data_IF_425701467348
#
_entry.id   IF_425701467348
#
_cell.length_a   1.000
_cell.length_b   1.000
_cell.length_c   1.000
_cell.angle_alpha   90.00
_cell.angle_beta   90.00
_cell.angle_gamma   90.00
#
_symmetry.space_group_name_H-M   'P 1'
#
loop_
_entity.id
_entity.type
_entity.pdbx_description
1 polymer ?
#
# COMPACT_ATOMS: atom_id res chain seq x y z
N UNK A 1 -5.04 4.67 -14.55
CA UNK A 1 -5.24 4.77 -15.82
C UNK A 1 -4.88 3.92 -16.43
N UNK A 2 -6.09 3.61 -17.45
CA UNK A 2 -5.27 2.34 -18.12
C UNK A 2 -4.60 3.31 -19.28
N UNK A 3 -3.79 2.73 -20.18
CA UNK A 3 -2.98 2.95 -21.60
C UNK A 3 -4.20 3.11 -22.46
N UNK A 4 -3.87 4.10 -23.13
CA UNK A 4 -5.43 4.16 -24.35
C UNK A 4 -4.95 2.74 -25.05
N UNK A 5 -6.11 1.96 -25.53
CA UNK A 5 -6.77 1.31 -26.21
C UNK A 5 -6.52 -0.39 -25.72
N UNK A 6 -5.92 -0.40 -24.06
CA UNK A 6 -6.15 -1.43 -23.21
C UNK A 6 -7.88 -1.61 -22.64
N UNK A 7 -7.85 -3.01 -22.70
CA UNK A 7 -9.48 -2.92 -22.13
C UNK A 7 -9.02 -2.98 -20.49
N UNK A 8 -9.57 -2.18 -19.55
CA UNK A 8 -9.88 -2.31 -18.31
C UNK A 8 -10.16 -3.35 -18.08
N UNK A 9 -10.75 -5.17 -18.49
CA UNK A 9 -10.49 -6.03 -17.81
C UNK A 9 -9.44 -6.79 -17.73
N UNK A 10 -8.62 -6.85 -18.59
CA UNK A 10 -7.21 -7.39 -18.92
C UNK A 10 -6.21 -6.85 -18.32
N UNK A 11 -6.40 -4.97 -17.59
CA UNK A 11 -5.54 -4.83 -16.59
C UNK A 11 -6.33 -5.09 -15.02
N UNK A 12 -7.71 -5.93 -15.20
CA UNK A 12 -7.88 -6.45 -13.84
C UNK A 12 -7.50 -8.16 -13.43
N UNK A 13 -7.39 -8.55 -14.80
CA UNK A 13 -7.09 -9.86 -14.44
C UNK A 13 -5.84 -10.10 -14.07
N UNK A 14 -4.58 -9.36 -14.89
CA UNK A 14 -3.12 -8.55 -14.46
C UNK A 14 -3.14 -8.44 -12.96
N UNK A 15 -3.80 -7.40 -12.72
CA UNK A 15 -3.92 -7.32 -11.01
C UNK A 15 -4.30 -8.61 -10.12
N UNK A 16 -5.61 -9.46 -10.54
CA UNK A 16 -5.73 -10.57 -9.92
C UNK A 16 -4.59 -11.38 -9.91
N UNK A 17 -3.90 -11.54 -11.03
CA UNK A 17 -2.75 -12.77 -10.94
C UNK A 17 -2.00 -12.51 -10.22
N UNK A 18 -1.39 -10.89 -9.78
CA UNK A 18 -0.70 -10.32 -9.12
C UNK A 18 -1.10 -10.90 -7.44
N UNK A 19 -2.13 -10.53 -7.14
CA UNK A 19 -2.37 -10.64 -5.83
C UNK A 19 -2.44 -12.27 -5.52
N UNK A 20 -2.83 -13.16 -6.38
CA UNK A 20 -2.94 -14.61 -6.54
C UNK A 20 -1.38 -15.24 -6.19
N UNK A 21 -0.67 -14.27 -6.80
CA UNK A 21 0.86 -14.61 -6.89
C UNK A 21 1.34 -14.47 -5.36
N UNK A 22 0.90 -12.97 -4.70
CA UNK A 22 1.47 -13.15 -3.24
C UNK A 22 0.72 -14.30 -2.33
N UNK A 23 -0.19 -14.20 -2.49
CA UNK A 23 -0.96 -15.25 -1.75
C UNK A 23 0.00 -16.35 -1.45
N UNK A 24 0.90 -17.01 -2.82
CA UNK A 24 1.07 -18.18 -3.14
C UNK A 24 2.46 -18.02 -2.63
N UNK A 25 3.06 -17.29 -3.38
CA UNK A 25 4.61 -17.12 -3.27
C UNK A 25 4.60 -16.05 -1.79
N UNK A 26 6.34 -16.31 -1.55
CA UNK A 26 6.90 -15.39 -0.56
C UNK A 26 7.74 -14.62 -1.09
N UNK A 27 8.02 -13.32 -0.90
CA UNK A 27 8.42 -12.40 -1.99
C UNK A 27 9.87 -12.75 -1.22
N UNK A 28 11.23 -11.90 -2.10
CA UNK A 28 12.20 -12.33 -1.88
C UNK A 28 12.90 -11.53 -0.61
N UNK A 29 13.59 -11.84 0.27
CA UNK A 29 14.27 -10.94 1.14
C UNK A 29 14.84 -9.43 0.37
N UNK A 30 15.43 -9.67 -0.66
CA UNK A 30 16.09 -8.40 -1.29
C UNK A 30 14.33 -7.11 -1.57
N UNK A 31 13.58 -7.70 -2.04
CA UNK A 31 12.23 -7.25 -2.47
C UNK A 31 11.78 -6.72 -0.88
N UNK A 32 11.53 -7.51 -0.01
CA UNK A 32 11.24 -6.92 1.48
C UNK A 32 11.95 -5.97 2.39
N UNK A 33 13.44 -5.76 1.62
CA UNK A 33 14.47 -5.08 1.83
C UNK A 33 14.24 -3.48 1.16
N UNK A 34 13.94 -3.31 -0.09
CA UNK A 34 13.76 -2.67 -0.52
C UNK A 34 12.08 -1.83 0.02
N UNK A 35 11.43 -2.67 0.22
CA UNK A 35 10.07 -2.14 0.98
C UNK A 35 10.75 -0.87 2.08
N UNK A 36 11.29 -1.69 3.02
CA UNK A 36 11.81 -0.84 4.56
C UNK A 36 12.22 0.00 4.13
N UNK A 37 13.42 0.22 3.16
CA UNK A 37 14.22 1.21 2.71
C UNK A 37 13.15 2.12 2.61
N UNK A 38 12.21 2.27 1.84
CA UNK A 38 11.39 3.20 1.21
C UNK A 38 10.82 3.47 2.33
N UNK A 39 10.26 2.84 3.06
CA UNK A 39 9.33 3.24 4.06
C UNK A 39 10.08 3.60 5.15
N UNK A 40 11.07 3.60 5.32
CA UNK A 40 12.35 4.42 6.36
C UNK A 40 12.36 5.77 5.75
N UNK A 41 12.55 5.77 4.43
CA UNK A 41 13.41 7.13 3.77
C UNK A 41 11.68 7.88 3.70
N UNK A 42 10.64 7.76 3.30
CA UNK A 42 9.05 8.23 3.83
C UNK A 42 9.15 8.66 4.91
N UNK A 43 9.17 7.78 6.15
CA UNK A 43 9.18 8.41 7.50
C UNK A 43 9.95 9.28 7.98
N UNK A 44 11.23 8.92 6.97
CA UNK A 44 12.23 10.54 7.60
C UNK A 44 11.20 11.27 6.93
N UNK A 45 11.37 11.66 5.56
CA UNK A 45 11.17 12.73 4.63
C UNK A 45 9.81 13.21 5.24
N UNK A 46 9.09 12.38 5.10
CA UNK A 46 7.71 13.25 5.76
C UNK A 46 7.81 13.83 7.44
N UNK A 47 8.77 13.48 8.30
CA UNK A 47 9.08 14.21 9.60
C UNK A 47 10.28 15.46 9.16
N UNK A 48 10.58 15.78 8.28
CA UNK A 48 11.96 16.66 8.14
C UNK A 48 11.17 17.64 8.54
N UNK A 49 10.08 18.24 8.11
CA UNK A 49 9.78 19.68 8.48
C UNK A 49 8.81 19.38 10.22
N UNK A 50 8.82 20.90 10.43
CA UNK A 50 8.15 21.32 11.69
C UNK A 50 6.62 21.09 11.14
N UNK A 51 5.85 21.55 10.27
CA UNK A 51 4.74 20.83 9.71
C UNK A 51 4.08 19.34 9.58
N UNK A 52 5.24 18.93 9.03
CA UNK A 52 5.15 17.12 8.63
C UNK A 52 5.19 16.46 10.54
N UNK A 53 6.20 17.29 11.47
CA UNK A 53 6.26 16.44 12.50
C UNK A 53 4.91 16.72 13.12
N UNK A 54 4.04 17.71 13.38
CA UNK A 54 2.82 18.47 13.96
C UNK A 54 1.65 17.54 13.35
N UNK A 55 1.79 17.38 11.76
CA UNK A 55 0.75 16.80 11.19
C UNK A 55 0.99 14.87 12.35
N UNK A 56 1.81 14.23 12.06
CA UNK A 56 2.38 13.09 12.29
C UNK A 56 1.60 12.67 13.87
N UNK A 57 2.28 14.16 14.97
CA UNK A 57 2.20 14.08 16.36
C UNK A 57 0.25 14.08 16.23
N UNK A 58 -0.32 15.04 15.52
CA UNK A 58 -1.55 15.29 15.79
C UNK A 58 -2.52 14.01 15.02
N UNK A 59 -2.41 13.68 14.03
CA UNK A 59 -2.38 11.92 13.30
C UNK A 59 -2.76 11.14 14.51
N UNK A 60 -1.77 10.79 15.23
CA UNK A 60 -1.23 9.48 16.27
C UNK A 60 -1.78 10.42 17.21
N UNK A 61 -1.79 11.40 17.87
CA UNK A 61 -2.74 11.53 18.93
C UNK A 61 -4.14 11.31 18.61
N UNK A 62 -4.78 11.79 17.16
CA UNK A 62 -6.30 11.99 16.82
C UNK A 62 -6.63 10.49 16.96
N UNK A 63 -6.13 9.71 16.37
CA UNK A 63 -6.65 8.51 15.51
C UNK A 63 -6.22 7.27 16.59
N UNK A 64 -5.22 7.43 17.39
CA UNK A 64 -4.74 6.26 18.14
C UNK A 64 -4.21 6.58 19.82
N UNK A 65 -4.76 7.57 19.93
CA UNK A 65 -4.65 8.20 20.94
C UNK A 65 -2.98 8.31 21.94
N UNK A 66 -2.04 8.02 21.14
CA UNK A 66 -0.83 8.02 21.33
C UNK A 66 0.09 8.54 20.56
N UNK A 67 0.55 10.24 21.05
CA UNK A 67 1.49 10.76 19.79
C UNK A 67 2.91 10.09 19.80
N UNK A 68 3.27 9.03 20.80
CA UNK A 68 4.86 8.78 21.25
C UNK A 68 4.69 7.91 19.90
N UNK A 69 4.04 7.38 19.10
CA UNK A 69 3.69 6.49 17.80
C UNK A 69 5.01 6.75 17.22
N UNK A 70 5.01 7.91 16.75
CA UNK A 70 6.06 8.70 16.08
C UNK A 70 7.84 7.99 16.01
N UNK A 71 7.34 7.62 17.53
CA UNK A 71 9.02 7.38 17.88
C UNK A 71 9.34 5.96 17.90
N UNK A 72 7.90 4.90 17.54
CA UNK A 72 8.13 3.48 17.66
C UNK A 72 7.53 2.93 16.51
N UNK A 73 6.50 3.25 16.07
CA UNK A 73 5.77 2.43 15.02
C UNK A 73 6.85 1.86 13.49
N UNK A 74 7.58 3.30 13.47
CA UNK A 74 8.62 2.52 12.33
C UNK A 74 9.35 1.13 12.08
N UNK A 75 9.43 0.45 13.71
CA UNK A 75 9.94 -0.65 14.09
C UNK A 75 9.12 -1.79 13.87
N UNK A 76 7.91 -1.42 13.47
CA UNK A 76 7.11 -2.61 13.38
C UNK A 76 6.86 -2.53 12.13
N UNK A 77 7.39 -1.63 10.86
CA UNK A 77 7.45 -1.70 9.72
C UNK A 77 8.40 -2.55 9.74
N UNK A 78 9.22 -2.53 10.30
CA UNK A 78 11.05 -3.01 9.84
C UNK A 78 11.13 -4.57 10.49
N UNK A 79 10.26 -4.84 11.52
CA UNK A 79 10.05 -5.93 12.03
C UNK A 79 9.22 -7.37 11.24
N UNK A 80 8.30 -6.80 9.73
CA UNK A 80 7.55 -7.18 9.28
C UNK A 80 8.48 -8.51 8.16
N UNK A 81 8.01 -9.69 8.41
CA UNK A 81 8.81 -10.77 7.41
C UNK A 81 7.97 -10.64 6.35
N UNK A 82 8.60 -11.90 5.04
CA UNK A 82 8.00 -12.10 4.09
C UNK A 82 6.56 -13.20 4.27
N UNK A 83 6.69 -13.56 5.23
CA UNK A 83 5.64 -14.42 5.72
C UNK A 83 4.55 -13.62 6.25
N UNK A 84 4.61 -12.80 6.70
CA UNK A 84 3.81 -11.84 7.32
C UNK A 84 3.01 -11.42 5.84
N UNK A 85 3.62 -10.63 4.96
CA UNK A 85 2.87 -10.44 3.78
C UNK A 85 2.33 -11.39 3.16
N UNK A 86 2.48 -12.60 2.79
CA UNK A 86 1.91 -13.17 2.68
C UNK A 86 0.43 -13.95 3.26
N UNK A 87 0.53 -13.87 4.56
CA UNK A 87 -0.55 -14.46 5.60
C UNK A 87 -1.84 -12.79 5.80
N UNK A 88 -1.02 -11.94 5.36
CA UNK A 88 -1.60 -10.89 5.08
C UNK A 88 -2.77 -10.45 3.68
N UNK A 89 -2.25 -10.92 2.66
CA UNK A 89 -2.30 -11.39 1.34
C UNK A 89 -3.24 -11.86 1.65
N UNK A 90 -3.52 -13.01 2.40
CA UNK A 90 -4.50 -14.31 2.11
C UNK A 90 -5.78 -14.11 3.05
N UNK A 91 -5.70 -13.13 4.37
CA UNK A 91 -6.30 -12.31 5.25
C UNK A 91 -7.20 -11.68 4.71
N UNK A 92 -7.04 -10.61 4.31
CA UNK A 92 -7.30 -9.41 3.59
C UNK A 92 -7.83 -9.30 2.27
N UNK A 93 -7.19 -10.13 1.29
CA UNK A 93 -7.39 -9.90 -0.43
C UNK A 93 -8.23 -11.42 -1.07
N UNK A 94 -9.00 -11.29 -0.10
CA UNK A 94 -10.91 -12.36 -0.73
C UNK A 94 -11.12 -11.68 -1.65
N UNK A 95 -11.74 -12.86 -2.64
CA UNK A 95 -11.99 -12.46 -4.18
C UNK A 95 -13.76 -11.63 -4.15
N UNK A 96 -14.28 -12.37 -2.86
CA UNK A 96 -15.15 -12.18 -2.16
C UNK A 96 -15.95 -10.37 -1.53
N UNK A 97 -14.76 -10.04 -0.83
CA UNK A 97 -14.69 -8.60 -0.32
C UNK A 97 -14.33 -7.75 -1.19
N UNK A 98 -14.06 -7.96 -2.59
CA UNK A 98 -13.72 -6.81 -3.37
C UNK A 98 -14.86 -6.29 -4.08
N UNK A 99 -14.35 -5.23 -4.47
CA UNK A 99 -15.67 -4.07 -5.35
C UNK A 99 -14.06 -3.82 -6.42
N UNK A 100 -14.59 -3.51 -7.69
CA UNK A 100 -14.21 -3.05 -9.00
C UNK A 100 -14.84 -2.23 -9.66
N UNK A 101 -14.20 -0.80 -9.55
CA UNK A 101 -14.93 0.43 -9.97
C UNK A 101 -14.13 0.29 -11.64
N UNK A 102 -14.94 0.18 -12.25
CA UNK A 102 -14.43 0.78 -14.05
C UNK A 102 -14.59 2.44 -13.77
N UNK A 103 -13.57 3.26 -14.27
CA UNK A 103 -13.54 4.50 -14.94
C UNK A 103 -13.05 4.88 -16.55
N UNK A 104 -14.25 4.60 -17.05
CA UNK A 104 -14.13 4.85 -18.32
C UNK A 104 -14.33 6.38 -19.69
N UNK A 105 -13.94 6.58 -19.78
CA UNK A 105 -13.85 7.37 -20.78
C UNK A 105 -15.24 7.45 -21.49
N UNK A 106 -16.18 8.38 -21.23
CA UNK A 106 -17.38 8.90 -22.48
C UNK A 106 -17.02 9.62 -23.76
N UNK A 107 -17.10 8.79 -24.62
CA UNK A 107 -16.98 9.62 -26.19
C UNK A 107 -17.71 10.84 -26.70
N UNK A 108 -19.00 10.59 -25.14
CA UNK A 108 -19.85 12.19 -25.95
C UNK A 108 -19.23 13.28 -25.39
N UNK A 109 -18.25 13.46 -24.35
CA UNK A 109 -17.86 14.37 -23.33
C UNK A 109 -16.29 15.05 -24.37
N UNK A 110 -16.45 14.96 -25.56
CA UNK A 110 -15.40 15.88 -26.13
C UNK A 110 -15.80 17.25 -26.56
N UNK A 111 -15.09 18.40 -25.87
CA UNK A 111 -15.33 19.80 -25.73
C UNK A 111 -15.49 20.02 -27.56
#
# INVERSE_FOLDING_TARGET
>A
MCNMGIDPSEVEEAMNDEVERMKREVISERELQKLKNQIEYDFVTSNQSMAGIAESLANYHTYFGDANLINTEIERYLAVTPEDIREAAKKYYESEKRVTLYFLHDPKTQP
#
